data_IF_158052721837
#
_entry.id   IF_158052721837
#
_cell.length_a   1.000
_cell.length_b   1.000
_cell.length_c   1.000
_cell.angle_alpha   90.00
_cell.angle_beta   90.00
_cell.angle_gamma   90.00
#
_symmetry.space_group_name_H-M   'P 1'
#
loop_
_entity.id
_entity.type
_entity.pdbx_description
1 polymer ?
#
# COMPACT_ATOMS: atom_id res chain seq x y z
N UNK A 1 59.71 -26.86 -36.27
CA UNK A 1 59.04 -27.46 -35.41
C UNK A 1 57.93 -26.80 -34.24
N UNK A 2 56.73 -27.82 -34.82
CA UNK A 2 55.51 -27.31 -33.91
C UNK A 2 55.90 -27.52 -32.25
N UNK A 3 55.11 -27.40 -31.13
CA UNK A 3 53.87 -27.21 -31.28
C UNK A 3 53.48 -25.74 -30.16
N UNK A 4 52.16 -25.81 -30.39
CA UNK A 4 51.33 -25.04 -29.44
C UNK A 4 50.56 -25.93 -28.76
N UNK A 5 50.09 -26.09 -27.33
CA UNK A 5 48.90 -25.54 -27.09
C UNK A 5 48.56 -24.37 -25.72
N UNK A 6 47.34 -23.09 -26.39
CA UNK A 6 46.03 -23.69 -26.61
C UNK A 6 45.37 -24.29 -25.04
N UNK A 7 45.65 -23.56 -24.02
CA UNK A 7 44.84 -23.95 -23.16
C UNK A 7 44.50 -22.84 -21.75
N UNK A 8 43.33 -21.96 -21.73
CA UNK A 8 42.52 -21.64 -21.05
C UNK A 8 41.90 -20.81 -21.21
N UNK A 9 41.15 -20.70 -22.34
CA UNK A 9 39.76 -20.10 -22.32
C UNK A 9 38.47 -20.71 -22.12
N UNK A 10 38.10 -21.04 -20.90
CA UNK A 10 37.20 -21.62 -20.22
C UNK A 10 36.59 -21.56 -19.09
N UNK A 11 36.12 -20.50 -18.58
CA UNK A 11 35.36 -19.84 -17.29
C UNK A 11 34.48 -18.95 -17.59
N UNK A 12 32.88 -19.75 -19.00
CA UNK A 12 32.50 -19.10 -19.03
C UNK A 12 30.63 -20.42 -18.61
N UNK A 13 30.03 -19.70 -17.60
CA UNK A 13 28.57 -19.91 -17.72
C UNK A 13 28.70 -21.18 -16.26
N UNK A 14 28.57 -21.02 -14.63
CA UNK A 14 28.00 -21.47 -14.17
C UNK A 14 26.91 -20.63 -13.27
N UNK A 15 25.92 -19.98 -14.20
CA UNK A 15 24.47 -19.71 -13.97
C UNK A 15 24.02 -20.67 -14.02
N UNK A 16 23.20 -20.75 -12.34
CA UNK A 16 22.50 -21.29 -12.09
C UNK A 16 21.07 -21.72 -12.91
N UNK A 17 20.68 -22.09 -13.75
CA UNK A 17 19.48 -22.02 -14.20
C UNK A 17 18.55 -21.95 -13.14
N UNK A 18 17.72 -20.95 -12.02
CA UNK A 18 16.81 -20.96 -12.22
C UNK A 18 15.85 -21.16 -12.72
N UNK A 19 15.93 -22.70 -12.78
CA UNK A 19 14.42 -22.99 -13.47
C UNK A 19 13.38 -22.79 -12.86
N UNK A 20 12.24 -21.43 -13.92
CA UNK A 20 10.86 -21.02 -13.27
C UNK A 20 10.03 -22.04 -13.68
N UNK A 21 10.53 -22.43 -12.45
CA UNK A 21 9.17 -23.45 -11.99
C UNK A 21 7.77 -23.35 -12.13
N UNK A 22 6.70 -23.41 -13.07
CA UNK A 22 5.39 -22.81 -13.23
C UNK A 22 5.07 -22.05 -12.49
N UNK A 23 4.77 -21.25 -12.30
CA UNK A 23 4.09 -20.14 -10.88
C UNK A 23 3.32 -21.04 -10.22
N UNK A 24 3.26 -21.67 -8.80
CA UNK A 24 2.23 -22.17 -8.07
C UNK A 24 1.05 -21.82 -7.95
N UNK A 25 0.05 -22.68 -8.01
CA UNK A 25 -1.42 -21.59 -7.78
C UNK A 25 -1.34 -21.45 -6.87
N UNK A 26 -2.04 -20.34 -6.08
CA UNK A 26 -2.34 -19.52 -5.34
C UNK A 26 -2.98 -21.04 -4.18
N UNK A 27 -3.85 -21.64 -4.52
CA UNK A 27 -4.13 -23.07 -4.04
C UNK A 27 -3.47 -23.88 -3.24
N UNK A 28 -2.25 -23.76 -4.29
CA UNK A 28 -1.40 -25.01 -3.47
C UNK A 28 -0.80 -24.21 -2.57
N UNK A 29 -0.06 -23.32 -2.86
CA UNK A 29 0.35 -22.63 -1.77
C UNK A 29 -0.14 -21.95 -0.34
N UNK A 30 -1.62 -22.29 -0.34
CA UNK A 30 -2.38 -21.95 0.59
C UNK A 30 -2.65 -23.79 1.15
N UNK A 31 -2.80 -24.61 0.61
CA UNK A 31 -2.81 -26.34 1.08
C UNK A 31 -1.71 -26.39 1.31
N UNK A 32 -0.26 -25.85 1.05
CA UNK A 32 0.79 -26.07 1.78
C UNK A 32 0.87 -25.16 3.25
N UNK A 33 0.30 -24.41 3.23
CA UNK A 33 0.63 -23.37 4.63
C UNK A 33 -0.10 -24.28 5.63
N UNK A 34 -1.68 -24.50 4.91
CA UNK A 34 -2.56 -25.42 5.59
C UNK A 34 -1.51 -26.74 6.78
N UNK A 35 -1.02 -27.42 5.66
CA UNK A 35 -0.18 -28.11 6.20
C UNK A 35 0.64 -28.34 7.09
N UNK A 36 1.77 -27.01 6.97
CA UNK A 36 2.49 -26.92 8.01
C UNK A 36 2.08 -26.85 8.92
N UNK A 37 1.01 -25.68 9.38
CA UNK A 37 -0.06 -25.31 10.55
C UNK A 37 -0.26 -26.65 10.63
N UNK A 38 -0.84 -27.46 10.28
CA UNK A 38 -1.51 -28.61 10.95
C UNK A 38 -0.41 -29.28 11.93
N UNK A 39 0.79 -29.27 10.82
CA UNK A 39 1.86 -30.26 11.60
C UNK A 39 2.26 -29.61 12.63
N UNK A 40 2.67 -28.21 12.48
CA UNK A 40 2.69 -27.40 13.93
C UNK A 40 2.09 -27.83 14.89
N UNK A 41 0.53 -27.60 14.73
CA UNK A 41 -0.50 -28.06 15.90
C UNK A 41 -0.27 -29.58 16.53
N UNK A 42 -0.16 -30.52 15.75
CA UNK A 42 0.51 -31.62 16.18
C UNK A 42 1.62 -31.87 17.17
N UNK A 43 2.72 -30.76 16.61
CA UNK A 43 3.57 -31.16 17.37
C UNK A 43 3.57 -29.85 18.55
N UNK A 44 2.78 -29.04 18.79
CA UNK A 44 2.53 -28.56 19.90
C UNK A 44 1.61 -29.32 21.05
N UNK A 45 0.44 -29.83 20.56
CA UNK A 45 -0.09 -31.22 21.38
C UNK A 45 0.92 -32.08 22.31
N UNK A 46 1.72 -32.47 21.24
CA UNK A 46 3.14 -33.53 21.59
C UNK A 46 3.91 -33.09 22.83
N UNK A 47 4.29 -31.88 22.51
CA UNK A 47 5.24 -30.99 23.38
C UNK A 47 4.44 -30.66 24.89
N UNK A 48 3.23 -30.40 24.60
CA UNK A 48 2.49 -30.47 25.93
C UNK A 48 2.30 -31.36 26.71
N UNK A 49 2.48 -32.67 26.13
CA UNK A 49 2.69 -33.44 26.96
C UNK A 49 3.46 -34.23 27.48
N UNK A 50 5.15 -33.65 27.41
CA UNK A 50 6.30 -33.39 27.63
C UNK A 50 6.72 -32.60 29.08
N UNK A 51 7.76 -33.11 30.08
CA UNK A 51 7.65 -32.32 31.09
C UNK A 51 8.66 -31.07 30.72
N UNK A 52 9.44 -31.16 29.34
CA UNK A 52 10.11 -29.99 29.10
C UNK A 52 9.50 -29.49 27.62
N UNK A 53 7.96 -28.30 28.49
CA UNK A 53 7.13 -27.67 27.07
C UNK A 53 7.81 -26.88 26.74
N UNK A 54 8.70 -25.81 27.14
CA UNK A 54 9.17 -24.60 26.73
C UNK A 54 10.13 -24.65 25.81
N UNK A 55 11.14 -25.95 25.90
CA UNK A 55 12.33 -26.41 24.97
C UNK A 55 11.69 -26.73 23.44
N UNK A 56 10.15 -27.74 23.80
CA UNK A 56 9.75 -28.19 22.76
C UNK A 56 9.09 -27.46 21.53
N UNK A 57 8.26 -26.07 22.00
CA UNK A 57 7.67 -25.44 22.20
C UNK A 57 8.81 -23.95 21.23
N UNK A 58 9.38 -24.24 21.89
CA UNK A 58 10.57 -22.95 20.79
C UNK A 58 10.93 -23.88 19.82
N UNK A 59 10.95 -24.87 19.77
CA UNK A 59 12.07 -25.96 18.36
C UNK A 59 10.61 -25.71 17.59
N UNK A 60 9.58 -26.38 17.87
CA UNK A 60 8.05 -26.41 16.79
C UNK A 60 8.37 -25.38 16.53
N UNK A 61 7.85 -23.93 17.07
CA UNK A 61 8.24 -22.95 16.56
C UNK A 61 9.00 -22.41 15.41
N UNK A 62 10.46 -22.40 15.43
CA UNK A 62 11.36 -22.46 14.41
C UNK A 62 11.28 -23.53 13.58
N UNK A 63 10.83 -24.91 13.54
CA UNK A 63 10.81 -25.89 12.25
C UNK A 63 9.68 -24.95 11.59
N UNK A 64 8.18 -24.52 12.21
CA UNK A 64 7.71 -23.94 11.21
C UNK A 64 7.61 -22.63 11.01
N UNK A 65 8.67 -21.55 11.29
CA UNK A 65 9.13 -20.55 10.94
C UNK A 65 9.81 -20.91 9.60
N UNK A 66 10.96 -21.88 9.47
CA UNK A 66 12.05 -22.27 8.60
C UNK A 66 10.73 -23.15 7.54
N UNK A 67 9.91 -23.40 7.94
CA UNK A 67 8.92 -24.37 6.91
C UNK A 67 7.67 -23.45 6.04
N UNK A 68 7.49 -22.00 6.58
CA UNK A 68 6.87 -20.99 6.41
C UNK A 68 7.66 -19.96 5.04
N UNK A 69 8.53 -19.89 5.91
CA UNK A 69 9.77 -18.78 5.03
C UNK A 69 9.18 -19.49 3.33
N UNK A 70 10.18 -20.22 2.68
CA UNK A 70 9.54 -20.24 1.37
C UNK A 70 8.19 -19.93 0.71
N UNK A 71 7.64 -20.38 1.73
CA UNK A 71 5.95 -20.22 0.75
C UNK A 71 5.66 -19.11 1.09
N UNK A 72 5.71 -18.30 1.93
CA UNK A 72 5.38 -16.48 2.22
C UNK A 72 6.11 -16.10 1.16
N UNK A 73 7.96 -16.38 0.94
CA UNK A 73 8.25 -15.96 -0.14
C UNK A 73 7.71 -16.15 -1.87
N UNK A 74 7.48 -16.92 -1.82
CA UNK A 74 6.43 -17.19 -3.09
C UNK A 74 5.43 -16.53 -3.38
N UNK A 75 4.72 -16.21 -2.20
CA UNK A 75 3.36 -15.46 -2.13
C UNK A 75 3.96 -14.14 -2.22
N UNK A 76 4.89 -13.79 -1.42
CA UNK A 76 5.50 -12.49 -1.70
C UNK A 76 5.34 -12.25 -3.35
N UNK A 77 6.17 -13.34 -4.19
CA UNK A 77 6.47 -12.95 -5.32
C UNK A 77 5.44 -12.49 -5.88
N UNK A 78 4.29 -13.25 -6.02
CA UNK A 78 3.32 -13.76 -6.58
C UNK A 78 1.99 -12.03 -6.27
N UNK A 79 2.30 -11.68 -5.26
CA UNK A 79 1.99 -10.27 -4.83
C UNK A 79 2.64 -9.45 -5.32
N UNK A 80 3.81 -9.39 -5.87
CA UNK A 80 4.77 -8.57 -6.40
C UNK A 80 4.26 -8.25 -7.85
N UNK A 81 4.02 -9.05 -8.46
CA UNK A 81 3.64 -9.39 -9.76
C UNK A 81 2.30 -8.88 -10.17
N UNK A 82 1.36 -9.22 -9.51
CA UNK A 82 0.03 -8.93 -9.10
C UNK A 82 -0.34 -7.58 -9.18
N UNK A 83 0.78 -6.61 -8.53
CA UNK A 83 1.19 -5.10 -8.09
C UNK A 83 1.12 -4.65 -9.24
N UNK A 84 2.54 -5.50 -9.92
CA UNK A 84 3.02 -4.55 -11.50
C UNK A 84 1.79 -4.70 -12.24
N UNK A 85 1.70 -5.55 -12.93
CA UNK A 85 0.36 -5.74 -13.53
C UNK A 85 -0.80 -4.78 -13.44
N UNK A 86 -1.15 -4.50 -12.02
CA UNK A 86 -2.24 -3.75 -12.08
C UNK A 86 -2.20 -2.39 -12.58
N UNK A 87 -0.73 -1.86 -11.93
CA UNK A 87 0.12 -0.53 -12.21
C UNK A 87 0.35 -0.41 -13.54
N UNK A 88 0.28 -1.19 -14.49
CA UNK A 88 0.90 -1.23 -15.93
C UNK A 88 -0.38 -1.00 -16.34
N UNK A 89 -1.62 -2.16 -16.37
CA UNK A 89 -2.98 -1.78 -16.67
C UNK A 89 -3.82 -0.18 -16.20
N UNK A 90 -3.48 0.20 -15.32
CA UNK A 90 -3.45 1.65 -14.76
C UNK A 90 -3.11 2.85 -15.47
N UNK A 91 -1.69 2.70 -16.14
CA UNK A 91 -1.05 3.25 -16.92
C UNK A 91 -1.49 3.39 -18.35
N UNK A 92 -1.73 2.07 -18.85
CA UNK A 92 -2.53 2.06 -20.07
C UNK A 92 -3.88 2.72 -20.21
N UNK A 93 -4.83 2.02 -19.19
CA UNK A 93 -5.85 3.45 -19.14
C UNK A 93 -5.78 4.69 -19.09
N UNK A 94 -4.73 5.42 -18.31
CA UNK A 94 -4.30 6.75 -17.78
C UNK A 94 -4.08 7.39 -19.33
N UNK A 95 -3.12 6.55 -20.59
CA UNK A 95 -2.66 7.21 -21.38
C UNK A 95 -3.86 6.81 -22.75
N UNK A 96 -4.44 5.85 -23.06
CA UNK A 96 -5.91 6.07 -23.37
C UNK A 96 -6.52 6.86 -23.45
N UNK A 97 -6.87 7.72 -21.85
CA UNK A 97 -7.86 8.82 -21.77
C UNK A 97 -6.96 9.73 -22.04
N UNK A 98 -5.88 10.37 -21.93
CA UNK A 98 -5.04 11.43 -22.16
C UNK A 98 -4.99 10.85 -23.98
N UNK A 99 -4.66 10.49 -24.49
CA UNK A 99 -4.98 10.30 -26.09
C UNK A 99 -6.63 10.62 -26.52
N UNK A 100 -7.28 10.12 -26.30
CA UNK A 100 -8.92 10.48 -26.50
C UNK A 100 -9.05 11.69 -26.23
N UNK A 101 -8.45 12.39 -25.15
CA UNK A 101 -8.75 13.64 -24.48
C UNK A 101 -7.78 14.54 -25.59
N UNK A 102 -7.04 14.51 -25.90
CA UNK A 102 -5.81 14.99 -26.46
C UNK A 102 -7.12 15.25 -28.48
N UNK A 103 -7.17 13.93 -29.10
CA UNK A 103 -8.05 13.80 -30.03
C UNK A 103 -9.31 14.43 -29.80
N UNK A 104 -9.55 14.71 -28.43
CA UNK A 104 -10.88 15.42 -28.08
C UNK A 104 -10.77 16.95 -28.32
N UNK A 105 -9.65 17.60 -27.35
CA UNK A 105 -9.48 18.78 -27.41
C UNK A 105 -9.09 19.41 -29.11
N UNK A 106 -8.04 18.30 -30.06
CA UNK A 106 -8.16 18.78 -31.68
C UNK A 106 -8.83 18.85 -32.28
N UNK A 107 -9.72 18.21 -32.07
CA UNK A 107 -11.23 17.96 -32.95
C UNK A 107 -11.82 19.47 -32.91
N UNK A 108 -12.25 20.25 -31.11
CA UNK A 108 -12.92 21.25 -30.38
C UNK A 108 -11.96 22.53 -31.34
N UNK A 109 -10.59 22.30 -31.74
CA UNK A 109 -9.73 23.31 -31.88
C UNK A 109 -10.21 23.61 -33.29
N UNK A 110 -9.68 22.58 -34.18
CA UNK A 110 -10.86 22.91 -35.77
C UNK A 110 -11.61 23.32 -35.63
N UNK A 111 -12.90 22.87 -35.65
CA UNK A 111 -14.46 23.24 -35.05
C UNK A 111 -14.15 24.68 -35.20
N UNK A 112 -13.60 25.42 -33.95
CA UNK A 112 -13.42 26.71 -33.98
C UNK A 112 -13.08 27.19 -34.90
N UNK A 113 -11.23 26.73 -35.90
CA UNK A 113 -10.87 27.76 -36.61
C UNK A 113 -12.02 27.47 -37.66
N UNK A 114 -12.77 26.37 -37.79
CA UNK A 114 -13.66 26.35 -39.15
C UNK A 114 -14.65 27.39 -38.92
N UNK A 115 -15.56 27.88 -37.71
CA UNK A 115 -16.44 28.46 -37.44
C UNK A 115 -15.66 29.95 -37.85
N UNK A 116 -14.51 29.75 -37.39
CA UNK A 116 -13.92 31.73 -37.49
C UNK A 116 -13.82 31.98 -38.96
N UNK A 117 -13.73 30.82 -39.85
CA UNK A 117 -13.55 30.90 -41.28
C UNK A 117 -14.94 31.10 -41.84
N UNK A 118 -15.91 30.59 -41.35
CA UNK A 118 -17.48 30.45 -42.12
C UNK A 118 -17.72 32.28 -41.32
N UNK A 119 -17.18 32.59 -40.54
CA UNK A 119 -17.52 34.04 -40.06
C UNK A 119 -17.64 34.75 -41.47
N UNK A 120 -18.68 35.65 -41.61
CA UNK A 120 -18.74 36.69 -42.50
C UNK A 120 -16.92 37.92 -41.67
N UNK A 121 -16.77 37.96 -43.19
CA UNK A 121 -15.31 39.25 -42.83
C UNK A 121 -16.09 39.97 -42.21
N UNK A 122 -15.46 40.89 -40.52
CA UNK A 122 -15.91 42.43 -39.93
C UNK A 122 -16.07 42.96 -41.53
N UNK A 123 -17.18 43.97 -41.39
CA UNK A 123 -17.17 44.79 -42.06
C UNK A 123 -16.34 45.89 -42.10
N UNK A 124 -15.89 46.68 -43.52
CA UNK A 124 -14.67 47.75 -43.10
C UNK A 124 -15.31 48.62 -42.29
N UNK A 125 -14.07 49.49 -41.42
CA UNK A 125 -14.20 50.02 -40.32
C UNK A 125 -14.09 51.28 -41.26
N UNK A 126 -15.03 51.82 -41.48
CA UNK A 126 -15.35 53.47 -42.30
C UNK A 126 -14.31 54.55 -40.82
N UNK A 127 -13.70 55.51 -41.79
CA UNK A 127 -13.45 56.46 -40.84
C UNK A 127 -14.50 57.07 -39.87
N UNK A 128 -13.77 57.15 -38.54
CA UNK A 128 -14.99 57.19 -37.07
C UNK A 128 -15.86 58.25 -37.38
N UNK A 129 -16.94 57.81 -37.68
CA UNK A 129 -18.25 57.97 -37.05
C UNK A 129 -18.43 57.68 -35.68
N UNK A 130 -19.17 58.30 -35.33
CA UNK A 130 -19.48 57.55 -33.59
C UNK A 130 -19.52 56.23 -33.63
N UNK A 131 -18.51 55.93 -32.93
CA UNK A 131 -18.92 54.04 -33.22
C UNK A 131 -20.14 53.76 -32.51
N UNK A 132 -20.74 52.89 -33.07
CA UNK A 132 -22.00 51.78 -32.40
C UNK A 132 -21.59 51.11 -31.38
N UNK A 133 -21.76 51.65 -30.32
CA UNK A 133 -21.18 50.49 -29.23
C UNK A 133 -21.69 49.32 -29.17
N UNK A 134 -20.75 48.29 -28.88
CA UNK A 134 -21.07 47.00 -29.32
C UNK A 134 -22.35 47.05 -28.09
N UNK A 135 -23.26 45.97 -28.93
CA UNK A 135 -24.47 45.86 -28.58
C UNK A 135 -24.90 45.95 -27.34
N UNK A 136 -24.98 46.20 -26.03
CA UNK A 136 -24.71 45.74 -24.82
C UNK A 136 -25.25 44.38 -24.65
N UNK A 137 -24.04 43.45 -24.01
CA UNK A 137 -25.16 42.32 -23.69
C UNK A 137 -26.29 42.15 -23.36
N UNK A 138 -27.04 41.66 -23.79
CA UNK A 138 -28.74 41.91 -22.91
C UNK A 138 -28.58 41.42 -21.58
N UNK A 139 -28.59 42.88 -20.82
CA UNK A 139 -28.31 42.34 -18.95
C UNK A 139 -29.33 41.25 -18.50
N UNK A 140 -30.22 40.89 -19.49
CA UNK A 140 -31.42 40.03 -18.89
C UNK A 140 -30.68 37.77 -19.09
N UNK A 141 -29.93 38.36 -20.27
CA UNK A 141 -29.29 36.92 -20.88
C UNK A 141 -28.28 36.71 -19.63
N UNK A 142 -27.31 37.92 -19.25
CA UNK A 142 -26.39 37.30 -18.90
C UNK A 142 -26.51 37.63 -17.23
N UNK A 143 -27.95 38.28 -16.48
CA UNK A 143 -28.52 38.29 -15.29
C UNK A 143 -29.04 36.04 -15.45
N UNK A 144 -29.37 35.86 -16.41
CA UNK A 144 -29.53 33.93 -16.28
C UNK A 144 -28.57 33.57 -16.04
N UNK A 145 -27.00 33.99 -17.12
CA UNK A 145 -26.52 32.71 -16.89
C UNK A 145 -25.54 33.18 -15.43
N UNK A 146 -25.34 34.02 -14.98
CA UNK A 146 -24.86 34.58 -13.53
C UNK A 146 -25.85 33.24 -12.67
N UNK A 147 -26.70 33.43 -12.81
CA UNK A 147 -27.65 32.90 -11.68
C UNK A 147 -27.55 31.50 -11.70
N UNK A 148 -27.60 30.82 -12.94
CA UNK A 148 -27.51 29.57 -13.28
C UNK A 148 -25.76 29.00 -12.78
N UNK A 149 -25.11 29.89 -12.81
CA UNK A 149 -23.55 29.44 -12.65
C UNK A 149 -23.78 29.53 -10.81
N UNK A 150 -24.39 30.16 -9.66
CA UNK A 150 -24.56 30.56 -8.81
C UNK A 150 -25.70 29.36 -8.04
N UNK A 151 -26.19 28.95 -8.95
CA UNK A 151 -27.39 27.50 -8.26
C UNK A 151 -25.96 26.39 -8.41
N UNK A 152 -25.56 26.29 -9.65
CA UNK A 152 -24.36 25.03 -10.03
C UNK A 152 -23.27 25.02 -8.48
N UNK A 153 -23.00 26.42 -8.48
CA UNK A 153 -21.99 26.47 -7.08
C UNK A 153 -22.43 25.93 -5.91
N UNK A 154 -23.70 26.19 -5.32
CA UNK A 154 -24.56 26.02 -4.27
C UNK A 154 -25.07 24.52 -4.53
N UNK A 155 -25.20 23.87 -5.57
CA UNK A 155 -25.76 22.65 -5.55
C UNK A 155 -24.41 21.93 -5.30
N UNK A 156 -23.44 21.86 -5.82
CA UNK A 156 -21.70 21.98 -5.73
C UNK A 156 -21.13 21.89 -4.14
N UNK A 157 -21.10 22.93 -3.84
CA UNK A 157 -21.00 23.18 -2.15
C UNK A 157 -21.80 21.74 -1.32
N UNK A 158 -23.32 21.81 -1.04
CA UNK A 158 -24.16 21.41 -0.57
C UNK A 158 -23.72 20.00 -0.72
N UNK A 159 -23.16 19.28 -2.01
CA UNK A 159 -22.60 18.16 -2.18
C UNK A 159 -21.67 17.50 -1.71
N UNK A 160 -20.51 18.78 -1.13
CA UNK A 160 -19.54 18.98 -0.48
C UNK A 160 -19.21 18.85 0.86
N UNK A 161 -20.47 19.30 1.48
CA UNK A 161 -21.07 19.44 2.97
C UNK A 161 -21.32 18.21 3.25
N UNK A 162 -22.43 17.32 2.50
CA UNK A 162 -23.06 16.18 2.33
C UNK A 162 -21.67 15.19 2.72
N UNK A 163 -20.74 14.69 1.85
CA UNK A 163 -19.50 14.37 2.07
C UNK A 163 -18.76 14.72 2.54
N UNK A 164 -18.27 16.04 3.47
CA UNK A 164 -17.76 16.22 4.57
C UNK A 164 -18.40 15.39 5.57
N UNK A 165 -19.64 16.13 5.64
CA UNK A 165 -20.53 15.32 7.43
C UNK A 165 -20.20 13.44 7.01
N UNK A 166 -20.49 12.63 5.90
CA UNK A 166 -20.10 11.47 5.86
C UNK A 166 -18.56 11.08 6.18
N UNK A 167 -17.99 11.21 6.12
CA UNK A 167 -16.67 11.47 6.14
C UNK A 167 -16.30 11.22 7.65
N UNK A 168 -16.53 12.42 8.32
CA UNK A 168 -16.64 12.78 9.73
C UNK A 168 -17.42 11.84 10.81
N UNK A 169 -18.53 11.01 10.11
CA UNK A 169 -19.60 10.17 11.14
C UNK A 169 -18.43 9.20 10.66
N UNK A 170 -17.98 8.05 9.49
CA UNK A 170 -17.43 7.36 9.41
C UNK A 170 -16.17 7.33 10.06
N UNK A 171 -15.27 8.67 10.15
CA UNK A 171 -13.97 8.60 11.12
C UNK A 171 -14.94 8.64 12.96
N UNK A 172 -15.81 8.82 13.24
CA UNK A 172 -16.12 8.81 14.50
C UNK A 172 -16.35 7.60 14.56
N UNK A 173 -17.12 6.51 14.03
CA UNK A 173 -17.27 5.23 14.04
C UNK A 173 -15.99 4.44 14.52
N UNK A 174 -15.61 4.50 13.20
CA UNK A 174 -14.04 3.89 13.71
C UNK A 174 -13.28 4.47 14.90
N UNK A 175 -12.90 5.75 15.24
CA UNK A 175 -12.88 5.94 16.76
C UNK A 175 -13.75 4.93 18.09
N UNK A 176 -14.92 5.50 17.91
CA UNK A 176 -15.61 4.43 19.03
C UNK A 176 -15.30 2.95 18.88
N UNK A 177 -15.30 2.46 17.90
CA UNK A 177 -15.20 0.91 17.41
C UNK A 177 -13.56 0.72 17.84
N UNK A 178 -12.88 1.27 17.66
CA UNK A 178 -11.04 1.30 18.11
C UNK A 178 -11.33 1.30 19.69
N UNK A 179 -12.05 2.37 20.29
CA UNK A 179 -12.29 2.31 21.86
C UNK A 179 -12.77 1.23 22.51
N UNK A 180 -14.21 0.65 21.72
CA UNK A 180 -14.67 -0.21 22.40
C UNK A 180 -13.55 -1.88 22.73
N UNK A 181 -12.97 -1.63 20.87
CA UNK A 181 -11.70 -2.83 21.18
C UNK A 181 -10.81 -2.68 22.83
N UNK A 182 -9.99 -1.40 22.80
CA UNK A 182 -9.09 -0.88 23.99
C UNK A 182 -9.99 -1.72 25.17
N UNK A 183 -11.05 -1.22 25.32
CA UNK A 183 -12.07 -1.83 26.91
C UNK A 183 -11.95 -3.00 26.68
N UNK A 184 -12.92 -3.53 25.55
CA UNK A 184 -12.64 -4.94 25.84
C UNK A 184 -11.03 -5.96 26.02
N UNK A 185 -10.14 -5.77 25.42
CA UNK A 185 -9.00 -5.92 25.50
C UNK A 185 -8.68 -5.45 27.34
N UNK A 186 -8.95 -3.93 27.57
CA UNK A 186 -8.45 -3.66 28.96
C UNK A 186 -8.87 -4.98 30.23
N UNK A 187 -10.18 -4.68 29.74
CA UNK A 187 -11.16 -5.83 30.64
C UNK A 187 -10.76 -7.14 30.89
N UNK A 188 -10.66 -7.53 29.69
CA UNK A 188 -9.93 -9.64 29.33
C UNK A 188 -8.52 -9.35 30.03
N UNK A 189 -8.02 -7.94 29.76
CA UNK A 189 -6.23 -8.48 30.54
C UNK A 189 -6.35 -8.50 32.29
N UNK A 190 -6.34 -9.82 32.05
CA UNK A 190 -5.91 -10.59 34.03
C UNK A 190 -4.52 -9.78 33.85
N UNK A 191 -4.32 -9.20 35.63
CA UNK A 191 -3.80 -8.32 35.97
C UNK A 191 -2.14 -9.38 35.82
N UNK A 192 -0.88 -9.04 35.42
CA UNK A 192 -0.07 -10.10 35.43
C UNK A 192 0.10 -10.32 36.72
N UNK A 193 0.14 -11.49 37.64
CA UNK A 193 0.84 -11.84 38.52
C UNK A 193 2.29 -10.86 38.70
N UNK A 194 2.41 -9.94 39.84
CA UNK A 194 4.04 -9.15 39.91
C UNK A 194 4.72 -10.39 40.54
N UNK A 195 5.13 -10.71 39.64
CA UNK A 195 6.10 -12.01 40.75
C UNK A 195 6.69 -10.78 41.82
N UNK A 196 6.98 -11.34 43.12
CA UNK A 196 7.77 -10.72 44.23
C UNK A 196 9.19 -10.79 43.50
N UNK A 197 9.22 -9.57 43.68
CA UNK A 197 10.71 -9.12 43.05
C UNK A 197 11.87 -9.11 44.36
N UNK A 198 12.20 -10.19 44.58
CA UNK A 198 12.84 -10.02 45.99
C UNK A 198 13.74 -9.17 46.22
N UNK A 199 13.64 -8.87 47.59
CA UNK A 199 14.28 -7.85 48.42
C UNK A 199 15.89 -8.10 47.91
N UNK A 200 16.46 -7.02 48.24
CA UNK A 200 18.29 -7.30 48.02
C UNK A 200 18.91 -7.75 49.21
N UNK A 201 18.05 -8.02 50.28
CA UNK A 201 18.57 -8.67 51.69
C UNK A 201 18.43 -10.08 50.79
N UNK A 202 17.14 -10.79 50.66
CA UNK A 202 16.93 -11.95 49.83
C UNK A 202 17.83 -12.73 49.02
N UNK A 203 18.23 -11.61 48.07
CA UNK A 203 19.80 -11.70 47.06
C UNK A 203 20.79 -11.86 47.97
N UNK A 204 20.83 -11.20 48.53
CA UNK A 204 22.30 -11.57 49.66
C UNK A 204 22.25 -12.64 50.45
N UNK A 205 21.38 -13.74 51.01
CA UNK A 205 21.46 -14.53 51.74
C UNK A 205 21.23 -15.87 50.81
N UNK A 206 21.37 -15.51 49.66
CA UNK A 206 21.34 -16.97 48.92
C UNK A 206 23.01 -17.60 49.02
N UNK A 207 23.01 -18.16 49.03
CA UNK A 207 24.67 -18.88 48.90
C UNK A 207 25.04 -19.49 47.21
N UNK A 208 25.43 -18.52 47.54
CA UNK A 208 26.32 -17.91 45.68
C UNK A 208 25.87 -17.05 45.70
N UNK A 209 26.12 -15.86 46.10
CA UNK A 209 26.16 -14.87 46.01
C UNK A 209 27.93 -14.55 45.99
N UNK A 210 28.46 -14.67 44.72
CA UNK A 210 29.78 -13.18 44.70
C UNK A 210 29.34 -12.83 44.27
N UNK A 211 30.08 -11.46 44.93
CA UNK A 211 30.17 -10.21 44.93
C UNK A 211 30.97 -10.18 43.93
N UNK A 212 30.75 -9.63 42.65
CA UNK A 212 31.37 -9.63 41.60
C UNK A 212 32.21 -7.88 42.02
N UNK A 213 33.11 -8.18 42.59
CA UNK A 213 34.49 -7.08 43.08
C UNK A 213 34.99 -7.46 41.85
N UNK A 214 34.73 -5.92 40.87
CA UNK A 214 35.77 -6.47 39.69
C UNK A 214 36.61 -5.84 39.98
N UNK A 215 38.08 -6.09 40.08
CA UNK A 215 39.17 -5.22 40.34
C UNK A 215 38.87 -3.60 38.94
N UNK A 216 39.40 -2.82 39.62
CA UNK A 216 39.94 -1.51 39.11
C UNK A 216 40.83 -1.35 38.01
N UNK A 217 40.90 -1.66 37.12
CA UNK A 217 41.99 -1.50 36.20
C UNK A 217 42.26 0.25 36.21
N UNK A 218 42.89 0.53 36.76
CA UNK A 218 43.68 2.33 36.50
C UNK A 218 44.83 1.89 35.74
N UNK A 219 45.50 2.81 35.06
CA UNK A 219 45.82 2.70 33.53
C UNK A 219 47.32 2.32 33.04
#
# INVERSE_FOLDING_TARGET
MNPKPLMTMLLLAALPAFAAEPLPDRAALAAERARINARHAEASRACAARFNVNACEQEARRERAAALAPVVAREQALDAQARLARSEAQRQRVAERQRAAAEDEAQRRQNQVRAAAAAPPPAPVAPAGPRATPERPDPQAHARAVQRDIERGERSAERHRVLARQRQQLSNEQREHAQRREKERAAQRKPGIQLPVPTAEEIKALPGGRAASGPAGKP
#
